data_IF_278850409832
#
_entry.id   IF_278850409832
#
_cell.length_a   1.000
_cell.length_b   1.000
_cell.length_c   1.000
_cell.angle_alpha   90.00
_cell.angle_beta   90.00
_cell.angle_gamma   90.00
#
_symmetry.space_group_name_H-M   'P 1'
#
loop_
_entity.id
_entity.type
_entity.pdbx_description
1 polymer ?
#
# COMPACT_ATOMS: atom_id res chain seq x y z
N UNK A 1 -4.03 3.86 -24.82
CA UNK A 1 -2.88 4.01 -25.31
C UNK A 1 -1.75 3.52 -24.40
N UNK A 2 -1.61 2.58 -23.83
CA UNK A 2 -0.65 1.64 -23.35
C UNK A 2 0.82 1.54 -23.97
N UNK A 3 1.58 2.11 -23.77
CA UNK A 3 3.11 1.96 -24.37
C UNK A 3 4.15 0.78 -23.69
N UNK A 4 3.78 -0.29 -24.53
CA UNK A 4 4.34 -1.45 -23.58
C UNK A 4 6.09 -0.81 -23.54
N UNK A 5 6.44 -0.10 -24.24
CA UNK A 5 8.22 0.34 -23.92
C UNK A 5 8.76 1.22 -23.21
N UNK A 6 7.79 1.68 -22.08
CA UNK A 6 7.67 3.08 -21.43
C UNK A 6 8.10 2.32 -20.51
N UNK A 7 9.46 1.63 -19.92
CA UNK A 7 9.90 1.29 -18.66
C UNK A 7 10.29 2.95 -18.00
N UNK A 8 9.50 2.24 -16.48
CA UNK A 8 9.76 3.51 -15.64
C UNK A 8 10.74 4.20 -15.17
N UNK A 9 10.18 5.84 -15.83
CA UNK A 9 11.66 6.48 -15.15
C UNK A 9 11.77 6.68 -13.70
N UNK A 10 13.62 7.12 -13.32
CA UNK A 10 14.26 6.86 -11.62
C UNK A 10 13.14 7.30 -11.50
N UNK A 11 13.19 8.91 -11.39
CA UNK A 11 12.21 9.76 -11.06
C UNK A 11 10.54 8.88 -10.51
N UNK A 12 9.96 8.28 -11.76
CA UNK A 12 9.02 7.91 -11.38
C UNK A 12 8.74 6.20 -10.64
N UNK A 13 9.89 5.68 -10.61
CA UNK A 13 10.48 4.43 -9.48
C UNK A 13 10.34 5.55 -8.05
N UNK A 14 10.87 6.18 -7.54
CA UNK A 14 10.85 6.77 -6.79
C UNK A 14 9.62 7.37 -5.74
N UNK A 15 8.89 7.83 -6.79
CA UNK A 15 7.54 8.47 -6.57
C UNK A 15 6.41 7.05 -6.08
N UNK A 16 6.56 5.89 -6.94
CA UNK A 16 5.62 5.09 -7.16
C UNK A 16 6.33 3.99 -5.44
N UNK A 17 7.49 4.17 -5.24
CA UNK A 17 8.35 3.92 -4.07
C UNK A 17 7.45 4.07 -2.83
N UNK A 18 7.32 5.90 -2.72
CA UNK A 18 6.60 6.10 -1.97
C UNK A 18 5.28 5.93 -1.70
N UNK A 19 5.07 5.95 -2.52
CA UNK A 19 3.00 5.82 -2.77
C UNK A 19 3.03 3.86 -2.00
N UNK A 20 3.86 3.00 -2.27
CA UNK A 20 3.53 1.76 -2.27
C UNK A 20 4.02 1.77 -0.60
N UNK A 21 5.05 3.02 0.16
CA UNK A 21 4.91 2.97 1.81
C UNK A 21 3.94 3.62 2.31
N UNK A 22 3.07 4.63 1.67
CA UNK A 22 1.89 5.20 2.18
C UNK A 22 0.65 4.32 2.23
N UNK A 23 0.17 3.15 0.87
CA UNK A 23 -0.74 2.09 0.59
C UNK A 23 -0.27 1.07 1.53
N UNK A 24 1.01 0.83 1.83
CA UNK A 24 1.32 -0.16 2.85
C UNK A 24 1.23 -0.06 4.57
N UNK A 25 1.59 1.70 4.67
CA UNK A 25 1.03 1.91 6.19
C UNK A 25 -0.74 1.98 6.13
N UNK A 26 -1.65 2.26 5.72
CA UNK A 26 -2.72 2.54 5.40
C UNK A 26 -3.12 0.82 5.63
N UNK A 27 -2.62 0.06 5.11
CA UNK A 27 -3.14 -1.51 4.76
C UNK A 27 -3.00 -2.46 6.03
N UNK A 28 -2.29 -1.68 6.50
CA UNK A 28 -1.67 -2.14 8.01
C UNK A 28 -2.19 -1.78 9.34
N UNK A 29 -2.46 -0.06 9.48
CA UNK A 29 -3.92 0.71 10.10
C UNK A 29 -5.33 -0.19 10.26
N UNK A 30 -5.49 -0.45 8.67
CA UNK A 30 -6.99 -1.21 9.10
C UNK A 30 -6.82 -2.77 9.31
N UNK A 31 -5.94 -3.14 9.10
CA UNK A 31 -5.30 -4.68 9.21
C UNK A 31 -5.36 -4.94 10.52
N UNK A 32 -4.67 -4.11 11.01
CA UNK A 32 -4.40 -4.13 13.19
C UNK A 32 -6.17 -3.64 13.82
N UNK A 33 -6.71 -2.61 13.04
CA UNK A 33 -7.78 -2.75 13.33
C UNK A 33 -8.76 -3.24 13.42
N UNK A 34 -9.35 -4.17 12.41
CA UNK A 34 -9.43 -5.41 12.12
C UNK A 34 -9.39 -6.64 13.21
N UNK A 35 -7.93 -7.05 13.06
CA UNK A 35 -7.40 -7.84 13.91
C UNK A 35 -7.67 -7.56 15.51
N UNK A 36 -7.62 -6.48 16.11
CA UNK A 36 -7.82 -5.75 17.18
C UNK A 36 -9.12 -5.58 18.05
N UNK A 37 -10.42 -5.24 16.46
CA UNK A 37 -11.52 -5.68 16.88
C UNK A 37 -12.09 -7.39 16.78
N UNK A 38 -11.39 -7.77 16.07
CA UNK A 38 -11.92 -9.79 16.03
C UNK A 38 -11.17 -10.07 17.22
N UNK A 39 -9.67 -9.57 18.28
CA UNK A 39 -9.17 -10.47 19.12
C UNK A 39 -10.49 -9.73 20.78
N UNK A 40 -10.64 -8.38 20.47
CA UNK A 40 -11.17 -7.74 21.72
C UNK A 40 -12.91 -7.96 21.91
N UNK A 41 -13.61 -7.73 20.81
CA UNK A 41 -15.54 -8.19 20.03
C UNK A 41 -15.45 -9.97 19.89
N UNK A 42 -14.34 -10.55 20.06
CA UNK A 42 -15.16 -11.81 19.18
C UNK A 42 -14.94 -13.10 19.95
N UNK A 43 -14.91 -12.79 21.68
CA UNK A 43 -15.59 -14.28 22.54
C UNK A 43 -16.65 -14.20 22.42
#
# INVERSE_FOLDING_TARGET
MTNPEKSPTPEQRFSNRRLAFILATIALVFFLGVIFKRVVFGG
#
